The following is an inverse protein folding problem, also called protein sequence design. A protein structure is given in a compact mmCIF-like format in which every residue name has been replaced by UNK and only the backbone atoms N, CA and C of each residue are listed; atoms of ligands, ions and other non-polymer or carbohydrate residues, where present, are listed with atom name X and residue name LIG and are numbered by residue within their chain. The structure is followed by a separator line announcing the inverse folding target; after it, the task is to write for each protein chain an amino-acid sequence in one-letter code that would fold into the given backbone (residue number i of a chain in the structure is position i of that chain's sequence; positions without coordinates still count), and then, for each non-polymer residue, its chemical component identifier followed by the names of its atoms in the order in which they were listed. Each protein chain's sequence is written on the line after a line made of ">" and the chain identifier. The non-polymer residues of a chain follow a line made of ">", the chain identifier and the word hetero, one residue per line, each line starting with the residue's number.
data_IF_952184085369
#
_entry.id   IF_952184085369
#
_cell.length_a   1.000
_cell.length_b   1.000
_cell.length_c   1.000
_cell.angle_alpha   90.00
_cell.angle_beta   90.00
_cell.angle_gamma   90.00
#
_symmetry.space_group_name_H-M   'P 1'
#
loop_
_entity.id
_entity.type
_entity.pdbx_description
1 polymer ?
#
# COMPACT_ATOMS: atom_id res chain seq x y z
N UNK A 1 5.26 13.57 22.06
CA UNK A 1 5.94 13.40 20.24
C UNK A 1 6.16 14.80 20.23
N UNK A 2 5.57 15.79 20.20
CA UNK A 2 5.63 17.35 19.85
C UNK A 2 7.26 17.51 20.55
N UNK A 3 7.03 17.65 21.87
CA UNK A 3 8.33 17.92 22.67
C UNK A 3 9.28 17.20 22.25
N UNK A 4 9.39 15.83 22.12
CA UNK A 4 10.57 14.85 21.66
C UNK A 4 10.93 15.42 20.14
N UNK A 5 10.17 15.89 19.44
CA UNK A 5 10.22 15.99 17.84
C UNK A 5 11.37 17.70 17.48
N UNK A 6 11.50 18.52 18.73
CA UNK A 6 11.88 19.46 18.69
C UNK A 6 13.13 19.09 19.30
N UNK A 7 13.73 18.49 19.87
CA UNK A 7 14.80 18.09 20.26
C UNK A 7 15.47 16.72 19.59
N UNK A 8 15.02 16.10 18.47
CA UNK A 8 15.16 14.91 18.27
C UNK A 8 16.00 15.07 17.09
N UNK A 9 17.15 14.75 16.68
CA UNK A 9 18.34 14.26 15.35
C UNK A 9 16.82 14.82 14.00
N UNK A 10 17.29 14.42 12.84
CA UNK A 10 16.22 14.37 11.14
C UNK A 10 15.40 13.45 11.39
N UNK A 11 17.27 11.98 11.83
CA UNK A 11 16.18 10.82 11.21
C UNK A 11 15.03 10.55 12.63
N UNK A 12 15.84 10.46 13.70
CA UNK A 12 14.17 10.56 15.13
C UNK A 12 12.90 11.50 14.60
N UNK A 13 13.18 12.54 14.24
CA UNK A 13 12.14 13.80 13.59
C UNK A 13 11.43 12.73 12.32
N UNK A 14 11.92 11.91 11.36
CA UNK A 14 11.10 11.23 10.63
C UNK A 14 10.04 10.21 11.57
N UNK A 15 10.92 9.25 12.08
CA UNK A 15 9.82 8.86 12.97
C UNK A 15 9.22 9.26 13.66
N UNK A 16 9.51 10.27 14.33
CA UNK A 16 8.12 10.89 15.08
C UNK A 16 7.04 11.66 14.50
N UNK A 17 7.10 12.44 13.44
CA UNK A 17 6.14 12.53 12.48
C UNK A 17 5.80 11.38 11.54
N UNK A 18 5.80 10.42 12.07
CA UNK A 18 5.19 9.05 11.02
C UNK A 18 4.19 8.57 12.54
N UNK A 19 4.76 8.70 13.88
CA UNK A 19 4.06 8.37 14.83
C UNK A 19 2.95 9.29 15.41
N UNK A 20 3.37 10.90 14.94
CA UNK A 20 2.53 11.76 14.96
C UNK A 20 0.95 11.47 14.00
N UNK A 21 1.35 11.10 12.77
CA UNK A 21 0.42 10.87 11.73
C UNK A 21 -0.66 9.90 12.18
N UNK A 22 0.13 8.50 12.48
CA UNK A 22 -0.73 7.51 12.60
C UNK A 22 -1.52 7.90 13.96
N UNK A 23 -1.69 8.74 14.75
CA UNK A 23 -2.80 9.74 15.45
C UNK A 23 -3.97 10.03 15.13
N UNK A 24 -3.47 10.05 13.22
CA UNK A 24 -4.36 10.88 12.75
C UNK A 24 -4.19 12.65 12.51
N UNK A 25 -2.98 12.68 13.43
CA UNK A 25 -2.44 14.47 12.89
C UNK A 25 -1.36 14.24 11.73
N UNK A 26 -2.32 15.48 10.84
CA UNK A 26 -1.27 15.85 9.58
C UNK A 26 -0.91 17.07 9.71
N UNK A 27 0.59 16.85 9.00
CA UNK A 27 1.70 18.14 9.74
C UNK A 27 1.00 19.54 8.50
N UNK A 28 0.36 19.30 7.34
CA UNK A 28 -1.06 20.54 6.50
C UNK A 28 -1.69 20.72 7.26
N UNK A 29 -2.46 19.89 8.56
CA UNK A 29 -3.61 20.46 9.01
C UNK A 29 -2.68 22.10 9.84
N UNK A 30 -1.34 21.86 10.12
CA UNK A 30 -0.68 22.97 10.83
C UNK A 30 -0.36 23.60 9.68
N UNK A 31 -1.04 24.93 9.24
CA UNK A 31 -0.67 25.88 8.01
C UNK A 31 0.67 26.39 8.36
N UNK A 32 1.31 26.46 9.21
CA UNK A 32 2.33 27.34 9.92
C UNK A 32 3.96 27.22 9.20
N UNK A 33 4.55 27.87 8.50
CA UNK A 33 6.09 27.85 7.53
C UNK A 33 7.35 27.74 8.54
N UNK A 34 6.98 28.22 9.75
CA UNK A 34 8.16 28.18 10.80
C UNK A 34 8.32 27.09 11.94
N UNK A 35 7.44 26.06 11.66
CA UNK A 35 7.83 24.60 12.31
C UNK A 35 6.79 24.74 13.24
N UNK A 36 6.61 23.72 14.13
CA UNK A 36 5.94 22.89 15.24
C UNK A 36 6.30 23.69 16.24
N UNK A 37 5.88 24.57 16.93
CA UNK A 37 5.89 24.82 18.68
C UNK A 37 5.03 23.96 19.68
N UNK A 38 5.33 23.71 20.51
CA UNK A 38 4.30 23.11 21.51
C UNK A 38 3.46 23.74 21.98
N UNK A 39 3.45 25.77 22.28
CA UNK A 39 2.72 26.51 21.94
C UNK A 39 1.69 26.63 21.42
N UNK A 40 2.12 26.39 19.96
CA UNK A 40 1.41 26.85 18.74
C UNK A 40 0.44 25.49 18.62
N UNK A 41 0.93 24.07 19.25
CA UNK A 41 -0.05 23.08 19.40
C UNK A 41 -1.26 23.39 20.18
N UNK A 42 -0.99 24.09 21.66
CA UNK A 42 -1.87 24.33 22.74
C UNK A 42 -2.98 25.11 22.15
N UNK A 43 -2.30 26.02 21.57
CA UNK A 43 -3.56 26.89 21.10
C UNK A 43 -4.34 26.52 20.17
N UNK A 44 -3.95 25.52 19.03
CA UNK A 44 -5.07 24.60 17.98
C UNK A 44 -6.06 24.00 19.12
N UNK A 45 -5.16 23.25 20.12
CA UNK A 45 -6.03 22.58 21.20
C UNK A 45 -7.17 23.44 21.65
N UNK A 46 -6.62 24.62 22.36
CA UNK A 46 -7.88 25.46 23.05
C UNK A 46 -9.15 26.26 22.07
N UNK A 47 -8.32 26.56 20.75
CA UNK A 47 -9.19 26.72 19.88
C UNK A 47 -10.24 25.58 19.43
N UNK A 48 -9.59 23.88 20.10
CA UNK A 48 -11.27 23.35 19.56
C UNK A 48 -10.60 22.49 18.48
N UNK A 49 -9.88 23.11 17.17
CA UNK A 49 -9.22 22.52 16.16
C UNK A 49 -8.64 21.42 16.52
N UNK A 50 -8.11 20.95 17.50
CA UNK A 50 -7.52 19.77 17.83
C UNK A 50 -8.32 19.06 19.13
N UNK A 51 -9.25 18.15 18.95
CA UNK A 51 -9.39 16.99 20.08
C UNK A 51 -8.14 16.40 20.72
N UNK A 52 -8.53 16.63 22.48
CA UNK A 52 -7.43 15.48 22.77
C UNK A 52 -8.41 14.39 22.93
N UNK A 53 -7.71 13.22 22.71
CA UNK A 53 -8.33 12.53 23.16
C UNK A 53 -8.39 11.66 24.24
N UNK A 54 -9.22 11.86 25.99
CA UNK A 54 -8.71 11.66 26.47
C UNK A 54 -8.81 9.67 26.78
N UNK A 55 -7.79 9.39 27.41
CA UNK A 55 -7.86 7.86 27.46
C UNK A 55 -8.54 7.49 28.63
N UNK A 56 -9.10 8.11 29.39
CA UNK A 56 -10.02 7.38 30.20
C UNK A 56 -11.31 7.31 29.85
N UNK A 57 -11.97 8.14 28.29
CA UNK A 57 -12.85 7.72 27.84
C UNK A 57 -13.38 7.06 26.87
N UNK A 58 -12.09 6.40 26.06
CA UNK A 58 -11.95 5.22 25.48
C UNK A 58 -12.91 4.20 25.69
N UNK A 59 -13.35 3.89 27.12
CA UNK A 59 -13.91 3.33 27.72
C UNK A 59 -15.69 3.16 27.81
N UNK A 60 -15.84 4.84 27.66
CA UNK A 60 -16.99 4.86 27.42
C UNK A 60 -17.51 5.28 26.16
N UNK A 61 -16.26 5.55 25.35
CA UNK A 61 -16.84 5.48 24.15
C UNK A 61 -17.09 4.65 23.60
N UNK A 62 -17.17 3.39 23.86
CA UNK A 62 -17.59 2.16 22.97
C UNK A 62 -19.18 2.13 23.08
N UNK A 63 -20.21 3.25 23.71
CA UNK A 63 -21.26 3.18 23.52
C UNK A 63 -22.32 4.52 22.73
N UNK A 64 -21.05 5.20 22.04
CA UNK A 64 -21.91 6.34 20.97
C UNK A 64 -21.55 5.65 19.44
N UNK A 65 -22.68 5.71 19.37
CA UNK A 65 -23.22 4.99 17.49
C UNK A 65 -22.31 5.61 16.44
N UNK A 66 -21.41 6.47 16.03
CA UNK A 66 -20.45 6.57 15.65
C UNK A 66 -19.10 6.13 15.68
N UNK A 67 -18.40 5.43 17.01
CA UNK A 67 -17.47 4.85 16.84
C UNK A 67 -17.60 2.91 16.68
N UNK A 68 -18.97 2.66 17.03
CA UNK A 68 -19.50 0.98 16.69
C UNK A 68 -19.65 0.86 15.18
N UNK A 69 -20.11 2.13 14.45
CA UNK A 69 -20.49 2.11 13.04
C UNK A 69 -19.15 2.70 12.67
N UNK A 70 -18.10 3.27 12.92
CA UNK A 70 -16.36 3.11 12.11
C UNK A 70 -15.57 1.71 12.09
N UNK A 71 -15.73 1.16 13.32
CA UNK A 71 -15.00 -0.19 13.43
C UNK A 71 -16.05 -1.36 12.66
N UNK A 72 -17.67 -1.23 13.14
CA UNK A 72 -18.27 -2.49 12.22
C UNK A 72 -17.68 -1.94 10.05
N UNK A 73 -17.66 -0.52 9.90
CA UNK A 73 -17.35 -0.50 8.58
C UNK A 73 -15.73 -0.99 8.22
N UNK A 74 -15.03 -0.93 9.25
CA UNK A 74 -13.88 -1.65 9.14
C UNK A 74 -13.74 -3.21 9.09
N UNK A 75 -14.32 -3.75 9.76
CA UNK A 75 -14.40 -5.04 9.96
C UNK A 75 -15.40 -5.37 8.65
N UNK A 76 -15.93 -4.65 8.15
CA UNK A 76 -17.22 -5.38 6.85
C UNK A 76 -16.11 -4.45 5.66
N UNK A 77 -15.02 -3.74 5.62
CA UNK A 77 -14.25 -3.68 4.38
C UNK A 77 -13.07 -4.85 4.34
N UNK A 78 -12.60 -5.59 5.39
CA UNK A 78 -11.53 -6.28 5.38
C UNK A 78 -11.72 -8.09 4.60
N UNK A 79 -13.27 -8.05 5.17
CA UNK A 79 -14.43 -9.19 4.84
C UNK A 79 -15.09 -9.19 3.68
N UNK A 80 -15.47 -8.20 3.36
CA UNK A 80 -15.78 -8.02 1.37
C UNK A 80 -14.38 -8.49 1.29
N UNK A 81 -13.38 -7.16 1.04
CA UNK A 81 -12.30 -7.21 0.26
C UNK A 81 -11.86 -8.77 0.33
N UNK A 82 -11.34 -9.62 1.40
CA UNK A 82 -11.06 -10.64 1.34
C UNK A 82 -11.86 -12.14 0.91
N UNK A 83 -13.34 -11.48 0.35
CA UNK A 83 -14.28 -12.84 0.72
C UNK A 83 -13.87 -13.71 -0.84
N UNK A 84 -13.69 -14.88 -0.34
CA UNK A 84 -13.88 -15.65 -1.85
C UNK A 84 -14.91 -15.94 -3.08
N UNK A 85 -15.96 -15.18 -3.15
CA UNK A 85 -16.86 -14.75 -4.06
C UNK A 85 -16.82 -13.22 -4.75
N UNK A 86 -15.92 -12.55 -4.23
CA UNK A 86 -15.80 -11.03 -4.75
C UNK A 86 -14.31 -10.83 -5.33
N UNK A 87 -13.73 -12.34 -5.49
CA UNK A 87 -12.46 -12.43 -6.36
C UNK A 87 -13.34 -12.31 -8.01
N UNK A 88 -12.82 -11.51 -9.01
CA UNK A 88 -13.17 -11.91 -10.56
C UNK A 88 -11.82 -11.97 -11.07
N UNK A 89 -11.99 -12.23 -12.88
CA UNK A 89 -11.31 -11.99 -13.48
C UNK A 89 -11.29 -10.56 -13.80
N UNK A 90 -9.72 -10.44 -14.41
CA UNK A 90 -9.79 -8.71 -14.49
C UNK A 90 -10.64 -7.98 -15.30
N UNK A 91 -11.07 -9.05 -16.78
CA UNK A 91 -12.10 -8.28 -17.91
C UNK A 91 -13.35 -8.73 -16.90
N UNK A 92 -13.89 -8.47 -15.85
CA UNK A 92 -15.15 -9.29 -14.82
C UNK A 92 -15.53 -8.55 -13.99
N UNK A 93 -14.75 -7.15 -14.05
CA UNK A 93 -14.85 -6.13 -12.69
C UNK A 93 -15.94 -5.50 -12.92
N UNK A 94 -16.45 -4.98 -12.03
CA UNK A 94 -17.36 -4.19 -12.00
C UNK A 94 -17.52 -2.38 -12.20
N UNK A 95 -17.89 -2.13 -13.63
CA UNK A 95 -16.84 -0.23 -14.00
C UNK A 95 -18.12 0.26 -13.26
N UNK A 96 -19.02 0.42 -12.18
CA UNK A 96 -19.80 1.17 -11.41
C UNK A 96 -18.95 1.08 -10.29
N UNK A 97 -17.96 0.28 -9.97
CA UNK A 97 -17.04 0.80 -8.87
C UNK A 97 -15.59 0.85 -8.92
N UNK A 98 -15.26 0.43 -10.45
CA UNK A 98 -14.00 1.16 -10.92
C UNK A 98 -13.98 2.37 -11.06
N UNK A 99 -14.97 3.41 -10.78
CA UNK A 99 -14.65 4.82 -11.21
C UNK A 99 -14.63 5.05 -9.63
N UNK A 100 -14.87 4.35 -8.52
CA UNK A 100 -14.37 4.87 -6.70
C UNK A 100 -13.35 4.51 -6.61
N UNK A 101 -13.25 5.32 -5.55
CA UNK A 101 -12.26 5.37 -4.36
C UNK A 101 -12.05 3.97 -3.85
N UNK A 102 -11.04 3.17 -3.58
CA UNK A 102 -11.36 1.76 -2.81
C UNK A 102 -10.27 1.08 -2.38
N UNK A 103 -10.07 -0.04 -2.04
CA UNK A 103 -8.83 -0.83 -1.99
C UNK A 103 -9.18 -2.24 -2.91
N UNK A 104 -7.99 -3.04 -3.75
CA UNK A 104 -7.81 -4.17 -3.60
C UNK A 104 -6.99 -5.51 -3.65
N UNK A 105 -7.20 -6.61 -3.63
CA UNK A 105 -6.76 -7.73 -3.33
C UNK A 105 -6.23 -8.48 -4.71
N UNK A 106 -5.13 -9.07 -4.73
CA UNK A 106 -4.92 -9.55 -5.70
C UNK A 106 -4.50 -10.86 -5.31
N UNK A 107 -4.59 -12.14 -5.61
CA UNK A 107 -4.41 -13.68 -5.15
C UNK A 107 -4.18 -14.08 -7.05
N UNK A 108 -3.75 -15.29 -6.23
CA UNK A 108 -3.29 -16.34 -7.93
C UNK A 108 -4.86 -17.14 -8.36
N UNK A 109 -4.98 -17.21 -9.44
CA UNK A 109 -6.04 -18.47 -9.35
C UNK A 109 -5.55 -19.44 -9.04
N UNK A 110 -6.97 -20.51 -9.02
CA UNK A 110 -6.65 -22.10 -9.07
C UNK A 110 -5.84 -22.58 -9.53
N UNK A 111 -5.07 -23.69 -9.48
CA UNK A 111 -3.95 -24.02 -10.32
C UNK A 111 -2.66 -23.03 -10.95
N UNK A 112 -2.84 -21.90 -10.83
CA UNK A 112 -1.84 -21.02 -11.39
C UNK A 112 -0.51 -21.37 -10.18
N UNK A 113 0.74 -21.09 -10.44
CA UNK A 113 1.88 -20.82 -9.99
C UNK A 113 2.86 -19.98 -10.12
N UNK A 114 3.56 -19.61 -8.82
CA UNK A 114 4.31 -18.50 -9.33
C UNK A 114 5.86 -19.40 -9.33
N UNK A 115 7.36 -18.93 -9.38
CA UNK A 115 8.15 -19.48 -9.61
C UNK A 115 8.78 -20.03 -8.83
N UNK A 116 9.29 -21.44 -8.89
CA UNK A 116 9.63 -22.52 -7.32
C UNK A 116 10.09 -21.42 -6.27
N UNK A 117 11.31 -21.04 -6.56
CA UNK A 117 11.64 -19.98 -5.39
C UNK A 117 10.27 -19.22 -4.36
N UNK A 118 9.54 -18.40 -4.86
CA UNK A 118 8.16 -18.13 -4.61
C UNK A 118 7.23 -18.68 -4.10
N UNK A 119 6.79 -19.59 -5.44
CA UNK A 119 5.85 -20.75 -4.49
C UNK A 119 5.88 -21.48 -3.27
N UNK A 120 6.91 -21.56 -2.81
CA UNK A 120 7.57 -22.57 -1.77
C UNK A 120 7.17 -21.67 -0.67
N UNK A 121 7.73 -20.18 -0.69
CA UNK A 121 6.93 -19.24 0.17
C UNK A 121 5.39 -18.76 0.53
N UNK A 122 5.20 -18.75 -0.83
CA UNK A 122 3.30 -18.64 -0.93
C UNK A 122 2.70 -19.56 -0.44
N UNK A 123 3.11 -21.02 -0.26
CA UNK A 123 2.17 -22.04 0.38
C UNK A 123 2.34 -21.94 1.56
N UNK A 124 3.51 -21.55 2.54
CA UNK A 124 3.74 -21.31 4.02
C UNK A 124 2.62 -20.40 4.27
N UNK A 125 2.47 -19.58 3.41
CA UNK A 125 1.63 -17.80 4.01
C UNK A 125 0.21 -18.66 4.97
N UNK A 126 -0.32 -18.14 5.52
CA UNK A 126 -1.67 -18.56 6.12
C UNK A 126 -2.90 -18.01 5.19
N UNK A 127 -2.71 -16.47 4.47
CA UNK A 127 -3.45 -16.13 3.66
C UNK A 127 -2.76 -15.90 2.39
N UNK A 128 -3.47 -16.89 1.29
CA UNK A 128 -2.93 -16.84 0.26
C UNK A 128 -3.49 -15.40 -0.81
N UNK A 129 -3.06 -14.27 -0.26
CA UNK A 129 -2.70 -13.11 -1.20
C UNK A 129 -1.47 -12.70 -1.38
N UNK A 130 -1.83 -12.64 -3.01
CA UNK A 130 -0.24 -11.47 -3.62
C UNK A 130 -0.01 -10.48 -3.55
N UNK A 131 -1.20 -9.79 -3.41
CA UNK A 131 -1.04 -8.11 -3.16
C UNK A 131 -1.71 -7.73 -2.86
N UNK A 132 -1.99 -6.69 -1.49
CA UNK A 132 -3.39 -5.74 -1.46
C UNK A 132 -2.92 -3.99 -1.84
N UNK A 133 -3.54 -3.17 -2.17
CA UNK A 133 -3.21 -1.66 -2.48
C UNK A 133 -4.70 -1.16 -2.34
N UNK A 134 -4.07 0.43 -2.33
CA UNK A 134 -5.35 1.61 -2.39
C UNK A 134 -5.11 1.74 -3.67
N UNK A 135 -6.88 2.42 -3.92
CA UNK A 135 -7.06 3.45 -4.69
C UNK A 135 -7.36 5.27 -4.70
N UNK A 136 -6.75 6.16 -4.24
CA UNK A 136 -7.35 7.14 -3.77
C UNK A 136 -7.58 8.23 -4.41
N UNK A 137 -8.09 7.87 -5.84
CA UNK A 137 -8.21 8.47 -7.00
C UNK A 137 -10.05 7.34 -7.45
N UNK A 138 -9.41 6.75 -8.05
CA UNK A 138 -10.00 5.88 -8.73
C UNK A 138 -9.54 4.21 -9.01
N UNK A 139 -9.88 3.54 -8.46
CA UNK A 139 -9.76 1.89 -8.85
C UNK A 139 -9.37 1.65 -10.40
N UNK A 140 -10.28 1.83 -10.89
CA UNK A 140 -9.71 1.94 -12.99
C UNK A 140 -8.37 2.11 -12.88
N UNK A 141 -8.17 3.66 -12.52
CA UNK A 141 -6.85 4.11 -12.93
C UNK A 141 -5.66 3.70 -12.31
N UNK A 142 -6.22 2.89 -10.58
CA UNK A 142 -4.98 2.33 -10.19
C UNK A 142 -4.67 0.80 -10.47
N UNK A 143 -5.39 0.30 -11.25
CA UNK A 143 -5.34 -1.29 -11.16
C UNK A 143 -4.73 -0.92 -13.14
N UNK A 144 -4.92 -0.16 -13.72
CA UNK A 144 -4.29 0.28 -15.05
C UNK A 144 -2.72 0.18 -14.78
N UNK A 145 -2.56 0.97 -13.57
CA UNK A 145 -1.28 1.13 -13.26
C UNK A 145 -0.53 -0.22 -13.15
N UNK A 146 -1.32 -1.32 -12.24
CA UNK A 146 -0.72 -2.14 -11.38
C UNK A 146 -0.70 -3.45 -12.80
N UNK A 147 -1.64 -3.24 -13.21
CA UNK A 147 -2.06 -4.70 -14.38
C UNK A 147 -1.28 -4.43 -15.98
N UNK A 148 -1.57 -2.97 -15.88
CA UNK A 148 -1.09 -2.75 -17.43
C UNK A 148 0.37 -1.81 -17.64
N UNK A 149 0.83 -1.35 -16.26
CA UNK A 149 1.70 -0.42 -16.34
C UNK A 149 1.62 0.52 -17.41
N UNK A 150 0.10 1.56 -17.35
CA UNK A 150 0.63 2.35 -17.98
C UNK A 150 1.18 3.68 -17.39
N UNK A 151 1.16 3.52 -16.06
CA UNK A 151 2.15 4.25 -15.37
C UNK A 151 3.28 3.56 -14.16
N UNK A 152 3.84 4.13 -13.30
CA UNK A 152 4.52 3.34 -12.15
C UNK A 152 4.11 2.85 -11.67
N UNK A 153 4.09 1.27 -11.59
CA UNK A 153 2.94 0.73 -10.81
C UNK A 153 3.76 -0.29 -9.64
N UNK A 154 3.82 -0.32 -8.20
CA UNK A 154 4.27 -1.09 -7.46
C UNK A 154 4.34 -2.64 -7.71
N UNK A 155 3.24 -2.89 -7.42
CA UNK A 155 3.03 -4.38 -7.80
C UNK A 155 3.47 -4.81 -9.05
N UNK A 156 2.85 -4.30 -10.23
CA UNK A 156 3.76 -4.57 -11.44
C UNK A 156 5.58 -4.61 -11.74
N UNK A 157 5.98 -3.68 -10.82
CA UNK A 157 7.22 -4.40 -10.52
C UNK A 157 7.91 -4.97 -10.09
N UNK A 158 7.24 -5.23 -9.10
CA UNK A 158 7.48 -6.79 -7.86
C UNK A 158 6.87 -7.55 -8.66
N UNK A 159 5.90 -8.25 -9.29
CA UNK A 159 5.80 -9.45 -10.10
C UNK A 159 6.93 -9.51 -11.02
N UNK A 160 6.88 -8.67 -11.83
CA UNK A 160 8.04 -8.90 -12.99
C UNK A 160 9.42 -8.97 -12.80
N UNK A 161 9.62 -8.70 -11.20
CA UNK A 161 11.20 -9.36 -11.02
C UNK A 161 10.82 -10.70 -10.13
N UNK A 162 9.22 -10.98 -9.68
CA UNK A 162 8.99 -12.42 -9.24
C UNK A 162 9.40 -13.57 -10.34
N UNK A 163 8.85 -12.87 -11.65
CA UNK A 163 8.85 -13.45 -12.93
C UNK A 163 9.90 -13.84 -13.98
N UNK A 164 11.09 -12.92 -13.06
CA UNK A 164 12.68 -13.25 -13.67
C UNK A 164 12.81 -12.11 -14.66
N UNK A 165 11.94 -11.20 -15.10
CA UNK A 165 12.40 -9.90 -15.97
C UNK A 165 12.91 -8.94 -15.50
N UNK A 166 13.47 -8.57 -16.56
CA UNK A 166 14.43 -7.35 -15.87
C UNK A 166 14.47 -6.16 -16.85
N UNK A 167 14.59 -5.12 -16.10
CA UNK A 167 14.48 -3.76 -16.64
C UNK A 167 15.77 -3.65 -17.85
N UNK A 168 15.52 -2.46 -18.86
CA UNK A 168 16.17 -1.56 -20.13
C UNK A 168 17.27 -1.36 -19.31
N UNK A 169 18.88 -1.82 -19.60
CA UNK A 169 19.83 -1.84 -18.83
C UNK A 169 19.96 0.18 -18.88
N UNK A 170 20.67 0.77 -17.96
CA UNK A 170 20.86 2.04 -18.31
C UNK A 170 19.63 3.30 -18.19
N UNK A 171 18.72 2.72 -18.70
CA UNK A 171 17.19 3.63 -19.15
C UNK A 171 17.04 4.87 -18.36
N UNK A 172 17.55 4.14 -16.79
CA UNK A 172 16.98 5.37 -15.50
C UNK A 172 18.62 6.24 -15.49
N UNK A 173 19.06 5.72 -15.82
CA UNK A 173 20.54 7.35 -15.99
C UNK A 173 20.27 8.68 -16.01
N UNK A 174 20.39 9.57 -14.88
CA UNK A 174 19.98 11.47 -15.05
C UNK A 174 18.32 11.53 -15.01
N UNK A 175 17.85 10.48 -14.30
CA UNK A 175 16.47 10.16 -14.30
C UNK A 175 16.57 10.74 -12.51
N UNK A 176 15.63 11.48 -12.53
CA UNK A 176 15.31 12.59 -10.63
C UNK A 176 14.87 10.88 -9.69
N UNK A 177 13.74 9.70 -10.48
CA UNK A 177 13.25 9.16 -9.86
C UNK A 177 14.00 7.81 -10.40
N UNK A 178 14.78 7.11 -9.50
CA UNK A 178 15.58 5.92 -10.04
C UNK A 178 14.99 4.52 -9.49
N UNK A 179 13.76 4.82 -8.75
CA UNK A 179 12.72 3.44 -8.53
C UNK A 179 11.99 2.80 -9.14
N UNK A 180 11.33 3.96 -10.31
CA UNK A 180 10.53 3.86 -11.64
C UNK A 180 10.95 3.10 -12.88
N UNK A 181 11.08 1.91 -12.49
CA UNK A 181 11.94 0.73 -13.17
C UNK A 181 10.95 0.63 -14.49
N UNK A 182 11.05 0.19 -16.25
CA UNK A 182 10.40 -0.43 -16.92
C UNK A 182 11.29 -1.34 -16.99
N UNK A 183 10.04 -2.27 -17.82
CA UNK A 183 10.78 -3.64 -18.18
C UNK A 183 10.27 -3.21 -20.00
N UNK A 184 10.95 -4.09 -21.19
CA UNK A 184 11.39 -3.79 -22.51
C UNK A 184 9.30 -3.88 -22.76
N UNK A 185 8.83 -3.23 -23.56
CA UNK A 185 7.35 -3.39 -24.58
C UNK A 185 6.99 -5.29 -24.62
N UNK A 186 8.40 -5.87 -25.08
CA UNK A 186 7.98 -7.33 -25.13
C UNK A 186 7.76 -7.80 -23.84
N UNK A 187 8.40 -8.12 -22.66
CA UNK A 187 8.38 -7.86 -21.30
C UNK A 187 6.79 -7.71 -20.82
N UNK A 188 7.24 -6.26 -20.82
CA UNK A 188 5.59 -5.98 -20.43
C UNK A 188 4.55 -6.55 -20.51
N UNK A 189 3.94 -6.68 -22.05
CA UNK A 189 3.21 -7.45 -22.67
C UNK A 189 3.13 -9.30 -22.30
N UNK A 190 4.30 -9.75 -22.02
CA UNK A 190 4.41 -11.23 -21.31
C UNK A 190 3.95 -11.34 -20.30
N UNK A 191 4.26 -9.90 -18.76
CA UNK A 191 3.54 -9.60 -17.73
C UNK A 191 2.42 -9.73 -17.38
N UNK A 192 1.77 -8.71 -18.73
CA UNK A 192 0.27 -8.28 -18.59
C UNK A 192 -0.75 -9.49 -18.73
N UNK A 193 -0.04 -10.18 -20.11
CA UNK A 193 -0.75 -11.80 -20.36
C UNK A 193 -0.51 -12.45 -19.13
N UNK A 194 0.42 -13.36 -18.17
CA UNK A 194 0.58 -13.92 -17.53
C UNK A 194 -0.40 -13.29 -16.09
N UNK A 195 -0.41 -12.04 -16.06
CA UNK A 195 -1.42 -11.52 -15.16
C UNK A 195 -2.67 -11.79 -15.00
N UNK A 196 -3.49 -11.84 -17.07
CA UNK A 196 -4.52 -11.80 -16.89
C UNK A 196 -5.21 -13.57 -17.10
N UNK A 197 -3.92 -14.30 -17.58
CA UNK A 197 -3.87 -16.03 -17.37
C UNK A 197 -4.33 -16.30 -15.74
N UNK A 198 -3.56 -15.77 -15.12
CA UNK A 198 -3.01 -16.27 -13.72
C UNK A 198 -3.44 -16.09 -12.28
N UNK A 199 -3.93 -14.40 -12.31
CA UNK A 199 -4.51 -13.72 -11.01
C UNK A 199 -6.57 -13.31 -11.36
N UNK A 200 -6.73 -13.35 -10.10
CA UNK A 200 -8.09 -12.29 -10.19
C UNK A 200 -7.94 -11.72 -8.48
N UNK A 201 -8.93 -10.57 -8.50
CA UNK A 201 -8.95 -9.11 -8.07
C UNK A 201 -9.97 -9.22 -7.20
N UNK A 202 -10.35 -8.95 -6.20
CA UNK A 202 -11.80 -8.31 -5.40
C UNK A 202 -11.04 -7.19 -5.22
N UNK A 203 -12.21 -6.12 -5.41
CA UNK A 203 -12.55 -4.69 -5.10
C UNK A 203 -13.12 -4.60 -4.43
N UNK A 204 -13.13 -3.57 -3.40
CA UNK A 204 -14.31 -2.96 -2.11
C UNK A 204 -14.22 -1.29 -2.33
N UNK A 205 -15.18 -0.19 -3.18
CA UNK A 205 -15.30 1.08 -2.06
C UNK A 205 -15.03 1.32 -0.89
N UNK A 206 -14.42 2.14 -0.68
CA UNK A 206 -13.95 2.84 0.63
C UNK A 206 -13.56 4.78 0.44
N UNK A 207 -14.47 4.98 1.79
CA UNK A 207 -14.18 6.36 2.19
C UNK A 207 -13.91 6.57 3.56
N UNK A 208 -12.95 6.98 3.76
CA UNK A 208 -11.87 6.81 5.12
C UNK A 208 -10.61 7.06 5.01
N UNK A 209 -9.72 6.71 6.14
CA UNK A 209 -8.31 6.99 6.32
C UNK A 209 -7.76 5.50 5.25
N UNK A 210 -7.16 6.00 3.92
CA UNK A 210 -6.71 5.50 3.10
C UNK A 210 -5.46 4.55 4.11
N UNK A 211 -4.37 5.52 4.39
CA UNK A 211 -3.37 4.93 5.17
C UNK A 211 -3.10 4.12 6.02
N UNK A 212 -4.08 4.40 6.87
CA UNK A 212 -3.79 3.22 8.27
C UNK A 212 -5.08 2.16 7.85
N UNK A 213 -5.85 2.21 6.93
CA UNK A 213 -6.74 1.42 6.66
C UNK A 213 -6.25 0.17 5.96
N UNK A 214 -4.94 0.43 4.87
CA UNK A 214 -4.28 -0.16 4.22
C UNK A 214 -3.07 -1.23 4.86
N UNK A 215 -2.54 0.16 5.97
CA UNK A 215 -1.73 -1.03 6.98
C UNK A 215 -2.37 -1.66 7.79
N UNK A 216 -3.36 -1.39 8.04
CA UNK A 216 -4.07 -2.96 8.97
C UNK A 216 -4.61 -3.99 8.15
N UNK A 217 -4.69 -3.63 6.66
CA UNK A 217 -4.66 -5.26 5.92
C UNK A 217 -3.86 -5.55 5.60
N UNK A 218 -2.42 -4.50 5.42
CA UNK A 218 -1.55 -5.70 5.10
C UNK A 218 -1.07 -6.24 6.09
N UNK A 219 -0.88 -5.64 7.01
CA UNK A 219 -0.20 -6.17 8.59
C UNK A 219 -0.94 -7.28 9.09
N UNK A 220 -2.19 -7.40 8.64
CA UNK A 220 -3.19 -8.28 8.99
C UNK A 220 -3.07 -9.89 7.89
N UNK A 221 -3.32 -9.65 6.82
CA UNK A 221 -3.33 -10.66 6.01
C UNK A 221 -2.02 -11.15 5.07
N UNK A 222 -0.84 -10.01 5.30
CA UNK A 222 0.84 -10.08 4.93
C UNK A 222 0.35 -10.67 3.33
N UNK A 223 0.03 -10.18 2.66
CA UNK A 223 0.45 -10.51 1.44
C UNK A 223 2.09 -10.62 0.84
N UNK A 224 2.18 -11.61 0.17
CA UNK A 224 3.51 -11.79 -0.57
C UNK A 224 4.51 -10.74 -1.21
N UNK A 225 3.77 -9.81 -2.01
CA UNK A 225 4.75 -9.26 -2.54
C UNK A 225 4.43 -7.38 -2.24
N UNK A 226 3.30 -7.28 -1.00
CA UNK A 226 3.72 -6.23 0.16
C UNK A 226 5.23 -5.94 0.52
N UNK A 227 5.64 -5.03 0.54
CA UNK A 227 6.73 -4.42 1.56
C UNK A 227 6.49 -3.71 2.36
N UNK A 228 6.58 -2.32 2.26
CA UNK A 228 6.11 -1.69 3.71
C UNK A 228 4.99 -1.68 3.99
N UNK A 229 4.90 -2.08 4.92
CA UNK A 229 3.43 -2.12 6.43
C UNK A 229 3.06 -3.90 6.28
N UNK A 230 4.07 -4.20 5.96
CA UNK A 230 3.96 -5.88 6.06
C UNK A 230 5.35 -6.57 6.99
N UNK A 231 4.50 -7.17 7.65
CA UNK A 231 5.08 -7.79 9.18
C UNK A 231 5.98 -9.06 8.67
N UNK A 232 5.99 -9.99 7.42
CA UNK A 232 6.31 -10.87 6.55
C UNK A 232 6.75 -10.81 5.07
N UNK A 233 7.59 -9.31 5.05
CA UNK A 233 8.01 -8.85 3.98
C UNK A 233 8.96 -9.83 3.76
N UNK A 234 9.16 -9.82 2.17
CA UNK A 234 10.53 -11.05 1.62
C UNK A 234 11.51 -10.37 1.37
N UNK A 235 12.62 -10.57 1.68
CA UNK A 235 13.81 -10.11 1.81
C UNK A 235 14.48 -10.33 0.08
N UNK A 236 14.15 -11.61 -0.45
CA UNK A 236 14.17 -11.94 -2.01
C UNK A 236 13.01 -10.89 -2.48
N UNK A 237 12.74 -10.65 -2.51
CA UNK A 237 11.81 -9.58 -3.15
C UNK A 237 12.51 -8.27 -3.44
N UNK A 238 12.69 -7.73 -2.15
CA UNK A 238 13.77 -6.78 -1.95
C UNK A 238 14.73 -6.34 -2.77
N UNK A 239 15.19 -8.03 -2.73
CA UNK A 239 16.70 -7.93 -3.27
C UNK A 239 16.47 -8.33 -4.69
N UNK A 240 15.88 -8.68 -5.03
CA UNK A 240 15.44 -8.47 -6.64
C UNK A 240 14.83 -7.31 -7.50
N UNK A 241 14.41 -6.80 -6.59
CA UNK A 241 13.83 -4.88 -6.61
C UNK A 241 15.02 -4.06 -7.09
N UNK A 242 15.88 -4.48 -5.80
CA UNK A 242 17.21 -3.88 -5.65
C UNK A 242 17.84 -3.93 -7.10
N UNK A 243 17.89 -5.76 -7.49
CA UNK A 243 19.03 -5.79 -8.54
C UNK A 243 18.46 -4.95 -10.09
N UNK A 244 17.00 -5.12 -9.99
CA UNK A 244 15.95 -4.52 -10.90
C UNK A 244 16.58 -3.30 -11.31
N UNK A 245 16.49 -2.16 -9.94
CA UNK A 245 17.04 -1.01 -9.90
C UNK A 245 18.11 -0.53 -10.70
N UNK A 246 19.35 -1.66 -9.96
CA UNK A 246 20.78 -1.72 -10.23
C UNK A 246 21.25 -1.27 -11.93
N UNK A 247 19.95 -2.51 -12.46
CA UNK A 247 20.46 -2.65 -14.12
C UNK A 247 19.63 -1.33 -14.62
N UNK A 248 18.56 -0.88 -13.97
CA UNK A 248 17.81 0.35 -14.68
C UNK A 248 18.55 1.48 -14.60
N UNK A 249 19.54 1.47 -13.42
CA UNK A 249 20.66 2.79 -13.28
C UNK A 249 22.12 2.46 -13.91
N UNK A 250 21.97 1.65 -14.62
CA UNK A 250 23.18 1.07 -15.45
C UNK A 250 24.46 0.11 -14.86
N UNK A 251 24.65 0.41 -13.29
CA UNK A 251 25.49 -0.35 -12.39
C UNK A 251 25.15 -2.19 -13.26
N UNK A 252 26.90 -2.35 -13.50
CA UNK A 252 26.53 -3.66 -13.56
C UNK A 252 27.01 -4.40 -12.13
N UNK A 253 26.91 -5.80 -12.39
CA UNK A 253 27.12 -6.77 -11.12
C UNK A 253 28.27 -7.78 -11.59
#
# INVERSE_FOLDING_TARGET
>A
LIEQKVVASKNEQRNIRNKIRSLGFYFSDFSNKKGYTVDDFKELIQAGEIKILDTKRTEKLKTNSNCENYVLKEVDIADRLVNNNNFKDISQLDNLILDKKGFYCIRLKENSKLPNKYQLIFEEREFKFIYIGKAERTLSQRLEQELEHKSPGTFFRSIGCVLGYSPMKGHLIGKANQDNFKFSKEDTNKIIIWLKENVEISIVEYEGNFDLTEGELISKYAPLLNIDKNPLKLQELIDDRKRCKNIAIGLDF
#
